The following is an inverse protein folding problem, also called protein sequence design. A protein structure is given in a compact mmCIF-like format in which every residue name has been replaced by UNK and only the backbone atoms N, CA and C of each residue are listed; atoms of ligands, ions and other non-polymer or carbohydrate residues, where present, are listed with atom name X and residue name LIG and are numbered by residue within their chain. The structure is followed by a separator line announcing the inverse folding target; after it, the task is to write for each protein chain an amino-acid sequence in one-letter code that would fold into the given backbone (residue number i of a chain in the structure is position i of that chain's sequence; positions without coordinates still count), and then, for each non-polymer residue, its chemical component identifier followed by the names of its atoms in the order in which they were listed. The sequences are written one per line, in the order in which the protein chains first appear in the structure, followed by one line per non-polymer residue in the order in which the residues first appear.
data_IF_058069767660
#
_entry.id   IF_058069767660
#
_cell.length_a   1.000
_cell.length_b   1.000
_cell.length_c   1.000
_cell.angle_alpha   90.00
_cell.angle_beta   90.00
_cell.angle_gamma   90.00
#
_symmetry.space_group_name_H-M   'P 1'
#
loop_
_entity.id
_entity.type
_entity.pdbx_description
1 polymer ?
#
# COMPACT_ATOMS: atom_id res chain seq x y z
N UNK A 1 4.81 -13.92 -6.63
CA UNK A 1 3.54 -13.53 -5.76
C UNK A 1 4.88 -12.72 -5.08
N UNK A 2 4.42 -11.49 -4.47
CA UNK A 2 4.72 -10.89 -3.73
C UNK A 2 5.48 -11.30 -2.41
N UNK A 3 6.93 -10.93 -1.70
CA UNK A 3 7.42 -11.51 -0.90
C UNK A 3 6.60 -11.06 0.63
N UNK A 4 6.15 -9.78 0.59
CA UNK A 4 5.00 -8.83 1.60
C UNK A 4 4.04 -8.41 1.16
N UNK A 5 3.11 -8.00 1.54
CA UNK A 5 2.26 -7.20 1.25
C UNK A 5 1.73 -6.00 2.99
N UNK A 6 1.84 -5.11 2.35
CA UNK A 6 1.34 -3.74 3.82
C UNK A 6 0.29 -3.07 3.18
N UNK A 7 -0.67 -2.07 4.21
CA UNK A 7 -1.68 -1.07 4.10
C UNK A 7 -1.04 -0.46 4.96
N UNK A 8 -1.02 0.73 4.07
CA UNK A 8 -0.34 2.20 4.57
C UNK A 8 -1.75 3.33 4.93
N UNK A 9 -2.00 3.95 6.45
CA UNK A 9 -3.09 4.74 6.11
C UNK A 9 -2.31 5.79 6.80
N UNK A 10 -2.45 7.27 6.17
CA UNK A 10 -2.00 8.26 6.24
C UNK A 10 -2.81 9.01 7.40
N UNK A 11 -2.83 9.30 8.73
CA UNK A 11 -3.13 10.00 9.59
C UNK A 11 -2.78 11.31 9.52
N UNK A 12 -3.47 12.07 10.11
CA UNK A 12 -3.28 13.94 10.24
C UNK A 12 -2.27 13.96 11.69
N UNK A 13 -2.93 13.30 12.70
CA UNK A 13 -2.11 13.40 13.35
C UNK A 13 -0.92 12.48 14.05
N UNK A 14 -0.93 11.38 13.71
CA UNK A 14 0.38 10.35 13.88
C UNK A 14 1.20 9.90 12.56
N UNK A 15 0.70 10.44 11.24
CA UNK A 15 1.66 10.21 10.65
C UNK A 15 1.19 8.63 9.53
N UNK A 16 2.13 8.20 9.63
CA UNK A 16 2.03 6.79 8.86
C UNK A 16 1.64 5.74 9.74
N UNK A 17 0.46 5.12 9.70
CA UNK A 17 0.33 4.14 10.56
C UNK A 17 -0.02 2.51 9.70
N UNK A 18 0.98 1.69 10.12
CA UNK A 18 0.48 0.15 9.24
C UNK A 18 -0.52 0.03 9.69
N UNK A 19 -1.61 -0.49 8.91
CA UNK A 19 -2.97 -1.26 9.27
C UNK A 19 -3.06 -2.55 9.48
N UNK A 20 -2.38 -3.03 8.37
CA UNK A 20 -2.55 -4.64 8.05
C UNK A 20 -1.04 -4.61 7.23
N UNK A 21 -0.54 -6.07 7.81
CA UNK A 21 0.70 -6.46 6.86
C UNK A 21 0.73 -7.99 6.90
N UNK A 22 1.14 -8.63 5.85
CA UNK A 22 1.83 -10.09 5.84
C UNK A 22 2.77 -10.28 5.17
N UNK A 23 4.01 -11.16 5.54
CA UNK A 23 3.74 -11.81 6.30
C UNK A 23 3.67 -10.78 7.89
N UNK A 24 3.20 -10.87 9.01
CA UNK A 24 3.07 -10.66 10.45
C UNK A 24 4.57 -9.78 10.68
N UNK A 25 5.50 -10.82 10.33
CA UNK A 25 6.86 -10.44 11.00
C UNK A 25 7.55 -9.92 10.02
N UNK A 26 6.95 -9.06 9.05
CA UNK A 26 7.56 -7.67 8.16
C UNK A 26 7.89 -6.81 9.30
N UNK A 27 8.82 -6.10 9.12
CA UNK A 27 9.62 -5.01 10.03
C UNK A 27 9.64 -3.68 8.84
N UNK A 28 8.79 -2.80 9.10
CA UNK A 28 9.11 -1.34 8.53
C UNK A 28 9.73 -0.11 8.98
N UNK A 29 10.98 0.60 9.04
CA UNK A 29 10.86 2.00 9.70
C UNK A 29 10.55 2.57 8.91
N UNK A 30 10.15 3.82 9.69
CA UNK A 30 9.50 5.44 9.46
C UNK A 30 10.15 6.02 8.13
N UNK A 31 11.77 5.63 7.97
CA UNK A 31 12.06 6.15 6.43
C UNK A 31 11.69 5.77 5.30
N UNK A 32 11.23 4.05 5.58
CA UNK A 32 10.64 3.53 4.28
C UNK A 32 9.26 3.79 3.64
N UNK A 33 8.55 4.17 4.80
CA UNK A 33 6.97 4.60 4.71
C UNK A 33 6.95 5.88 4.09
N UNK A 34 8.25 6.91 4.81
CA UNK A 34 8.16 8.31 3.92
C UNK A 34 8.94 8.22 2.71
N UNK A 35 9.48 8.02 2.15
CA UNK A 35 10.02 7.67 1.03
C UNK A 35 9.39 6.95 -0.15
N UNK A 36 8.55 6.03 0.23
CA UNK A 36 6.89 5.36 -0.45
C UNK A 36 6.23 6.69 -0.57
N UNK A 37 6.23 6.75 0.03
CA UNK A 37 4.59 8.14 -0.09
C UNK A 37 5.60 9.31 -0.62
N UNK A 38 6.80 9.74 -0.38
CA UNK A 38 7.52 11.38 -1.42
C UNK A 38 7.49 10.61 -2.72
N UNK A 39 7.39 9.30 -3.04
CA UNK A 39 7.37 9.43 -4.50
C UNK A 39 6.12 8.89 -5.28
N UNK A 40 5.30 8.39 -4.34
CA UNK A 40 3.78 9.13 -4.99
C UNK A 40 3.39 10.71 -4.77
N UNK A 41 3.80 10.97 -4.05
CA UNK A 41 3.25 12.70 -3.81
C UNK A 41 3.74 13.31 -4.99
N UNK A 42 5.12 12.72 -5.75
CA UNK A 42 5.58 13.57 -7.09
C UNK A 42 4.25 13.03 -8.05
N UNK A 43 3.96 12.11 -8.31
CA UNK A 43 3.22 11.54 -9.41
C UNK A 43 1.75 12.12 -9.57
N UNK A 44 1.52 12.40 -8.30
CA UNK A 44 -0.37 12.65 -7.92
C UNK A 44 -0.71 11.76 -9.43
N UNK A 45 -0.65 11.36 -9.53
CA UNK A 45 -1.71 10.13 -10.44
C UNK A 45 -2.19 8.86 -9.40
N UNK A 46 -3.40 8.51 -9.72
CA UNK A 46 -3.85 7.13 -10.21
C UNK A 46 -3.59 5.98 -10.49
N UNK A 47 -2.09 5.69 -10.09
CA UNK A 47 -1.39 3.99 -10.57
C UNK A 47 -0.94 3.94 -9.62
N UNK A 48 -0.13 2.13 -9.56
CA UNK A 48 1.07 1.63 -9.04
C UNK A 48 2.40 2.58 -9.94
N UNK A 49 2.77 3.33 -8.03
CA UNK A 49 4.33 3.66 -7.95
C UNK A 49 5.04 2.86 -7.97
N UNK A 50 6.62 2.66 -8.54
CA UNK A 50 7.66 1.63 -8.11
C UNK A 50 8.73 2.02 -7.65
N UNK A 51 9.47 2.22 -6.57
CA UNK A 51 9.99 2.64 -5.96
C UNK A 51 11.06 1.28 -5.28
N UNK A 52 13.06 1.30 -5.15
CA UNK A 52 13.25 0.62 -4.86
C UNK A 52 14.46 1.39 -3.44
N UNK A 53 13.61 0.77 -2.07
CA UNK A 53 14.11 1.64 -0.93
C UNK A 53 15.03 0.22 -0.13
N UNK A 54 16.21 0.91 -0.05
CA UNK A 54 17.00 -0.13 0.97
C UNK A 54 17.47 -1.46 0.47
N UNK A 55 16.99 -1.51 -0.43
CA UNK A 55 17.25 -2.89 -1.42
C UNK A 55 15.61 -3.77 -1.84
N UNK A 56 14.61 -3.27 -0.89
CA UNK A 56 13.32 -3.79 -1.50
C UNK A 56 12.67 -2.76 -2.62
N UNK A 57 12.41 -3.98 -3.59
CA UNK A 57 11.48 -3.30 -4.57
C UNK A 57 10.11 -3.21 -4.12
N UNK A 58 9.38 -1.94 -3.98
CA UNK A 58 8.40 -1.54 -3.47
C UNK A 58 7.38 -1.24 -4.74
N UNK A 59 6.23 -2.15 -5.22
CA UNK A 59 5.05 -1.53 -5.92
C UNK A 59 4.03 -0.56 -4.67
N UNK A 60 3.56 0.47 -4.91
CA UNK A 60 2.83 0.97 -4.37
C UNK A 60 1.51 1.36 -4.94
N UNK A 61 0.45 0.83 -4.83
CA UNK A 61 -0.92 1.19 -4.94
C UNK A 61 -1.35 2.30 -4.35
N UNK A 62 -1.92 3.69 -5.06
CA UNK A 62 -2.90 4.99 -4.28
C UNK A 62 -3.95 4.32 -5.10
N UNK A 63 -5.39 5.18 -4.62
CA UNK A 63 -6.94 5.64 -5.28
C UNK A 63 -7.12 6.61 -4.79
N UNK A 64 -7.48 7.37 -5.93
CA UNK A 64 -7.91 9.25 -5.82
C UNK A 64 -9.06 8.96 -4.89
N UNK A 65 -9.75 8.02 -4.60
CA UNK A 65 -11.60 7.25 -3.78
C UNK A 65 -11.07 7.34 -2.56
N UNK A 66 -9.92 6.57 -2.30
CA UNK A 66 -9.02 6.48 -0.77
C UNK A 66 -7.77 7.23 -0.39
N UNK A 67 -7.82 8.57 -0.87
CA UNK A 67 -6.51 9.03 -0.91
C UNK A 67 -5.64 9.41 0.66
N UNK A 68 -5.74 8.70 1.70
CA UNK A 68 -5.13 8.62 2.43
C UNK A 68 -5.02 6.91 2.70
N UNK A 69 -4.99 6.03 1.84
CA UNK A 69 -5.09 4.54 1.96
C UNK A 69 -3.73 4.33 1.12
N UNK A 70 -2.77 3.07 1.18
CA UNK A 70 -2.30 3.17 0.17
C UNK A 70 -2.06 1.51 0.31
N UNK A 71 -1.58 0.41 -0.26
CA UNK A 71 -1.40 -0.92 -0.69
C UNK A 71 0.18 -1.08 -1.21
N UNK A 72 0.82 -1.38 -0.42
CA UNK A 72 2.59 -1.72 -0.91
C UNK A 72 2.26 -3.32 -0.83
N UNK A 73 3.34 -3.38 -2.20
CA UNK A 73 3.71 -5.05 -1.92
C UNK A 73 5.19 -4.81 -2.17
N UNK A 74 5.97 -6.21 -1.81
CA UNK A 74 7.35 -5.87 -1.50
C UNK A 74 7.41 -7.04 -2.79
N UNK A 75 8.27 -6.51 -4.01
CA UNK A 75 8.74 -7.46 -4.61
C UNK A 75 9.57 -8.26 -4.23
N UNK A 76 10.32 -10.01 -4.44
CA UNK A 76 11.29 -10.26 -4.67
C UNK A 76 12.48 -10.00 -5.98
N UNK A 77 13.74 -10.59 -5.78
CA UNK A 77 14.74 -10.00 -6.34
C UNK A 77 14.51 -10.64 -8.15
N UNK A 78 13.43 -11.94 -8.23
CA UNK A 78 13.58 -12.61 -9.47
C UNK A 78 11.79 -11.87 -10.27
N UNK A 79 10.88 -10.92 -9.21
CA UNK A 79 10.36 -10.59 -9.61
C UNK A 79 10.28 -9.46 -10.75
N UNK A 80 9.96 -9.48 -11.85
CA UNK A 80 9.37 -7.86 -12.68
C UNK A 80 8.37 -7.47 -12.44
N UNK A 81 8.39 -5.94 -12.12
CA UNK A 81 7.94 -5.03 -11.99
C UNK A 81 6.44 -5.19 -13.35
N UNK A 82 7.55 -4.61 -14.21
CA UNK A 82 6.40 -4.80 -15.52
C UNK A 82 5.13 -6.07 -15.58
N UNK A 83 5.87 -7.10 -15.52
CA UNK A 83 4.84 -7.74 -15.61
C UNK A 83 4.01 -8.24 -14.74
N UNK A 84 4.19 -7.97 -13.69
CA UNK A 84 2.82 -8.27 -12.76
C UNK A 84 2.23 -6.39 -12.85
N UNK A 85 2.27 -5.36 -13.08
CA UNK A 85 1.26 -3.84 -12.76
C UNK A 85 0.33 -4.48 -12.68
N UNK A 86 0.03 -5.31 -14.25
CA UNK A 86 -1.76 -5.07 -14.10
C UNK A 86 -2.08 -5.74 -12.79
N UNK A 87 -1.48 -6.76 -12.34
CA UNK A 87 -2.15 -8.00 -11.38
C UNK A 87 -1.70 -7.18 -9.98
N UNK A 88 -0.67 -6.73 -9.75
CA UNK A 88 -0.62 -5.60 -8.43
C UNK A 88 -1.45 -4.31 -8.37
N UNK A 89 -2.01 -3.87 -9.54
CA UNK A 89 -2.87 -2.96 -9.61
C UNK A 89 -4.44 -3.30 -9.08
N UNK A 90 -4.42 -4.09 -9.29
CA UNK A 90 -5.91 -4.58 -10.13
C UNK A 90 -6.39 -5.41 -7.99
N UNK A 91 -5.35 -6.01 -7.47
CA UNK A 91 -5.31 -6.45 -6.08
C UNK A 91 -5.56 -5.51 -5.29
N UNK A 92 -4.37 -4.42 -5.63
CA UNK A 92 -4.13 -2.98 -4.47
C UNK A 92 -6.01 -2.42 -4.65
N UNK A 93 -6.57 -2.44 -5.88
CA UNK A 93 -7.40 -2.22 -6.11
C UNK A 93 -8.73 -2.28 -5.16
N UNK A 94 -8.53 -3.54 -4.99
CA UNK A 94 -9.40 -4.78 -4.95
C UNK A 94 -9.44 -4.70 -3.35
N UNK A 95 -8.56 -4.75 -2.72
CA UNK A 95 -7.93 -4.69 -1.07
C UNK A 95 -8.37 -3.11 -0.82
N UNK A 96 -8.19 -1.98 -1.51
CA UNK A 96 -9.01 -0.59 -1.05
C UNK A 96 -10.35 -1.28 -0.83
N UNK A 97 -10.84 -1.34 -1.86
CA UNK A 97 -12.35 -1.58 -1.50
C UNK A 97 -13.05 -3.11 -0.44
N UNK A 98 -12.53 -3.48 -0.10
CA UNK A 98 -12.78 -4.51 0.83
C UNK A 98 -12.66 -3.77 2.15
N UNK A 99 -11.28 -2.57 2.42
CA UNK A 99 -11.24 -2.27 3.33
C UNK A 99 -12.36 -1.59 4.21
N UNK A 100 -12.48 -0.55 2.82
CA UNK A 100 -13.97 0.26 2.94
C UNK A 100 -15.47 -0.33 3.22
N UNK A 101 -15.47 -1.58 2.30
CA UNK A 101 -16.46 -2.53 3.10
C UNK A 101 -16.75 -2.77 4.33
N UNK A 102 -15.31 -3.25 4.74
CA UNK A 102 -15.39 -3.43 6.06
C UNK A 102 -15.75 -2.36 7.35
N UNK A 103 -14.83 -1.52 6.75
CA UNK A 103 -15.32 0.30 7.82
C UNK A 103 -16.71 0.33 7.53
N UNK A 104 -17.43 0.08 6.41
CA UNK A 104 -18.35 1.03 6.64
C UNK A 104 -19.57 -0.34 7.21
N UNK A 105 -19.06 -1.61 6.82
CA UNK A 105 -19.96 -2.37 8.13
C UNK A 105 -20.12 -2.07 9.69
N UNK A 106 -18.78 -2.19 9.84
CA UNK A 106 -18.58 -2.00 11.15
C UNK A 106 -19.63 -0.59 12.06
N UNK A 107 -19.43 0.64 11.36
CA UNK A 107 -20.44 1.76 11.99
C UNK A 107 -21.89 1.43 11.88
N UNK A 108 -22.29 -0.01 10.98
CA UNK A 108 -23.77 -0.45 10.91
C UNK A 108 -23.84 -1.04 13.04
N UNK A 109 -22.95 -1.59 12.88
CA UNK A 109 -22.70 -2.81 14.70
C UNK A 109 -22.73 -1.79 16.00
N UNK A 110 -22.76 -0.73 15.61
CA UNK A 110 -22.84 0.56 16.75
C UNK A 110 -24.18 0.80 17.33
N UNK A 111 -25.33 0.40 16.43
CA UNK A 111 -26.68 0.93 16.86
C UNK A 111 -27.65 -0.38 17.04
#
# INVERSE_FOLDING_TARGET
MPEATFIVQLDDFHGFLVKERYPSSLTLNEKILNLIFYEHQKDKKEDLSYSNVEGMKIAAYHSLQYPRWMVCSILSAEEDFNLLRAELAGSGRLILALLQLIRTHSLWKRY
#
